data_IF_219764006113
#
_entry.id   IF_219764006113
#
_cell.length_a   1.000
_cell.length_b   1.000
_cell.length_c   1.000
_cell.angle_alpha   90.00
_cell.angle_beta   90.00
_cell.angle_gamma   90.00
#
_symmetry.space_group_name_H-M   'P 1'
#
loop_
_entity.id
_entity.type
_entity.pdbx_description
1 polymer ?
#
# COMPACT_ATOMS: atom_id res chain seq x y z
N UNK A 1 -11.99 0.99 23.76
CA UNK A 1 -10.89 1.35 24.44
C UNK A 1 -9.85 -0.17 23.87
N UNK A 2 -8.78 0.01 24.03
CA UNK A 2 -7.70 -1.25 23.98
C UNK A 2 -7.86 -2.11 25.10
N UNK A 3 -7.64 -3.53 24.29
CA UNK A 3 -7.60 -4.80 25.35
C UNK A 3 -6.42 -5.11 25.97
N UNK A 4 -5.93 -5.47 27.41
CA UNK A 4 -4.62 -5.83 27.64
C UNK A 4 -3.85 -6.64 27.10
N UNK A 5 -3.98 -7.20 26.28
CA UNK A 5 -3.01 -8.31 25.19
C UNK A 5 -2.81 -6.96 24.45
N UNK A 6 -3.57 -6.26 23.61
CA UNK A 6 -3.53 -5.15 22.71
C UNK A 6 -2.59 -3.86 22.82
N UNK A 7 -2.59 -3.61 24.40
CA UNK A 7 -1.77 -3.14 24.97
C UNK A 7 -0.46 -3.58 25.10
N UNK A 8 -0.22 -4.59 25.42
CA UNK A 8 1.01 -5.11 25.42
C UNK A 8 1.63 -5.46 24.14
N UNK A 9 0.85 -5.98 23.01
CA UNK A 9 1.10 -6.10 21.40
C UNK A 9 1.68 -4.90 21.13
N UNK A 10 1.56 -3.70 21.62
CA UNK A 10 1.45 -2.35 20.44
C UNK A 10 2.13 -1.52 21.52
N UNK A 11 2.50 -2.11 22.38
CA UNK A 11 2.82 -0.99 23.89
C UNK A 11 4.39 -0.10 23.01
N UNK A 12 5.06 -0.70 22.15
CA UNK A 12 6.23 0.45 21.78
C UNK A 12 5.84 1.16 20.50
N UNK A 13 4.38 1.03 20.06
CA UNK A 13 3.40 2.42 19.07
C UNK A 13 2.79 3.00 19.94
N UNK A 14 2.47 2.57 21.34
CA UNK A 14 1.23 3.44 22.02
C UNK A 14 2.39 4.64 22.40
N UNK A 15 3.72 4.30 22.79
CA UNK A 15 4.06 5.48 23.55
C UNK A 15 4.76 6.21 22.75
N UNK A 16 5.05 6.31 21.30
CA UNK A 16 4.78 7.09 20.38
C UNK A 16 3.88 8.40 20.37
N UNK A 17 4.41 9.62 21.02
CA UNK A 17 3.46 10.78 20.78
C UNK A 17 2.29 10.78 19.20
N UNK A 18 2.96 10.97 18.00
CA UNK A 18 2.36 10.60 16.75
C UNK A 18 0.92 9.47 16.78
N UNK A 19 1.61 8.30 17.58
CA UNK A 19 0.71 7.32 17.37
C UNK A 19 -0.42 7.10 18.79
N UNK A 20 0.83 6.90 19.78
CA UNK A 20 -0.56 6.78 20.97
C UNK A 20 -1.77 5.99 20.97
N UNK A 21 -2.24 5.75 22.14
CA UNK A 21 -3.50 4.46 21.84
C UNK A 21 -4.28 4.79 21.03
N UNK A 22 -5.00 6.38 20.98
CA UNK A 22 -5.66 6.72 19.91
C UNK A 22 -5.05 6.28 18.67
N UNK A 23 -4.56 6.51 17.82
CA UNK A 23 -3.35 6.32 16.79
C UNK A 23 -3.92 4.91 16.69
N UNK A 24 -3.28 3.86 17.52
CA UNK A 24 -3.49 2.55 17.52
C UNK A 24 -4.72 1.75 17.40
N UNK A 25 -5.58 2.26 17.99
CA UNK A 25 -7.40 2.06 17.52
C UNK A 25 -8.37 2.54 16.31
N UNK A 26 -6.76 3.77 15.96
CA UNK A 26 -7.17 4.08 14.31
C UNK A 26 -7.05 2.94 13.49
N UNK A 27 -5.51 2.33 13.84
CA UNK A 27 -4.96 1.12 13.14
C UNK A 27 -5.55 -0.01 13.07
N UNK A 28 -6.17 -0.46 14.36
CA UNK A 28 -7.35 -1.71 14.52
C UNK A 28 -8.59 -1.82 13.98
N UNK A 29 -8.80 -0.51 13.75
CA UNK A 29 -10.46 0.17 12.60
C UNK A 29 -10.03 0.37 11.35
N UNK A 30 -8.86 0.38 11.03
CA UNK A 30 -8.59 0.72 9.82
C UNK A 30 -9.10 -0.74 8.53
N UNK A 31 -9.00 -0.60 7.33
CA UNK A 31 -8.96 -1.50 6.22
C UNK A 31 -8.22 -0.93 5.11
N UNK A 32 -7.39 -1.92 4.52
CA UNK A 32 -6.45 -1.71 3.36
C UNK A 32 -6.75 -2.57 2.57
N UNK A 33 -7.08 -2.68 1.03
CA UNK A 33 -7.09 -3.38 0.22
C UNK A 33 -5.83 -3.40 -0.07
N UNK A 34 -5.08 -4.24 -0.47
CA UNK A 34 -3.32 -4.63 -1.46
C UNK A 34 -3.90 -5.29 -2.51
N UNK A 35 -3.80 -4.54 -3.71
CA UNK A 35 -3.57 -5.35 -5.31
C UNK A 35 -2.27 -5.63 -5.32
N UNK A 36 -2.27 -6.88 -6.38
CA UNK A 36 -0.94 -7.50 -6.81
C UNK A 36 -0.31 -8.45 -6.71
N UNK A 37 0.64 -9.08 -7.79
CA UNK A 37 1.43 -10.18 -7.50
C UNK A 37 2.74 -9.99 -7.01
N UNK A 38 3.30 -9.12 -6.56
CA UNK A 38 4.70 -8.60 -6.15
C UNK A 38 5.34 -9.13 -5.24
N UNK A 39 6.25 -8.86 -4.64
CA UNK A 39 7.06 -9.01 -3.39
C UNK A 39 7.03 -7.57 -2.59
N UNK A 40 6.80 -6.65 -3.62
CA UNK A 40 6.53 -5.54 -3.04
C UNK A 40 4.56 -5.66 -2.39
N UNK A 41 3.79 -5.68 -2.52
CA UNK A 41 2.73 -6.30 -1.58
C UNK A 41 2.80 -6.82 -0.68
N UNK A 42 3.57 -8.42 -0.48
CA UNK A 42 3.98 -8.82 0.09
C UNK A 42 5.04 -8.26 0.98
N UNK A 43 5.89 -7.35 1.27
CA UNK A 43 6.35 -6.52 2.00
C UNK A 43 5.37 -5.39 2.57
N UNK A 44 4.91 -5.15 1.95
CA UNK A 44 3.38 -4.03 2.19
C UNK A 44 2.47 -4.92 3.88
N UNK A 45 2.07 -5.65 3.08
CA UNK A 45 0.95 -6.52 4.06
C UNK A 45 1.67 -6.98 5.40
N UNK A 46 2.89 -7.59 5.23
CA UNK A 46 3.77 -7.84 6.42
C UNK A 46 3.60 -6.72 7.40
N UNK A 47 3.92 -5.61 7.16
CA UNK A 47 4.12 -4.53 8.02
C UNK A 47 3.28 -4.07 8.50
N UNK A 48 1.92 -3.84 7.44
CA UNK A 48 0.37 -3.52 7.62
C UNK A 48 -0.23 -4.55 9.09
N UNK A 49 -0.34 -5.52 8.52
CA UNK A 49 -0.25 -6.58 9.84
C UNK A 49 0.74 -6.39 10.91
N UNK A 50 1.86 -6.06 11.49
CA UNK A 50 2.66 -5.90 11.91
C UNK A 50 2.19 -4.86 13.20
N UNK A 51 2.10 -3.54 12.25
CA UNK A 51 1.27 -2.63 12.79
C UNK A 51 -0.33 -2.56 13.37
N UNK A 52 -0.66 -3.73 12.87
CA UNK A 52 -2.10 -3.65 13.87
C UNK A 52 -3.26 -3.22 12.81
N UNK A 53 -3.14 -3.22 11.70
CA UNK A 53 -3.75 -2.49 10.77
C UNK A 53 -5.47 -3.85 10.92
N UNK A 54 -6.84 -3.46 11.10
CA UNK A 54 -7.37 -4.44 11.74
C UNK A 54 -7.87 -5.85 10.66
N UNK A 55 -8.02 -4.77 9.39
CA UNK A 55 -8.84 -5.47 8.09
C UNK A 55 -7.51 -5.43 6.99
N UNK A 56 -7.20 -6.88 6.02
CA UNK A 56 -6.82 -6.69 5.11
C UNK A 56 -6.90 -7.34 4.05
N UNK A 57 -7.59 -6.51 3.05
CA UNK A 57 -8.19 -7.06 1.79
C UNK A 57 -7.38 -7.72 0.60
N UNK A 58 -6.69 -8.88 0.35
CA UNK A 58 -5.95 -9.19 -0.48
C UNK A 58 -6.44 -9.68 -1.73
N UNK A 59 -5.83 -8.95 -2.67
CA UNK A 59 -6.70 -9.55 -4.60
C UNK A 59 -5.15 -9.59 -4.94
N UNK A 60 -5.10 -11.03 -5.70
CA UNK A 60 -3.57 -11.55 -7.06
C UNK A 60 -2.53 -11.78 -5.64
N UNK A 61 -2.63 -11.80 -4.48
CA UNK A 61 -1.48 -12.02 -3.60
C UNK A 61 -2.11 -13.53 -3.05
N UNK A 62 -1.06 -14.41 -4.08
CA UNK A 62 -1.65 -16.09 -3.49
C UNK A 62 -0.68 -16.38 -2.06
N UNK A 63 0.47 -16.34 -2.57
CA UNK A 63 2.08 -16.57 -1.51
C UNK A 63 2.65 -15.44 -1.19
N UNK A 64 2.74 -15.13 0.51
CA UNK A 64 4.00 -14.67 0.62
C UNK A 64 5.62 -14.97 0.56
N UNK A 65 5.69 -14.84 -0.49
CA UNK A 65 7.10 -14.93 -0.93
C UNK A 65 8.28 -14.79 -0.13
N UNK A 66 8.15 -13.66 0.05
CA UNK A 66 9.11 -13.17 0.65
C UNK A 66 9.84 -13.94 1.71
N UNK A 67 8.75 -14.30 2.99
CA UNK A 67 7.97 -14.63 3.99
C UNK A 67 9.19 -16.92 4.00
N UNK A 68 8.66 -16.86 2.60
CA UNK A 68 9.01 -18.45 2.11
C UNK A 68 10.17 -18.59 2.18
N UNK A 69 11.07 -17.40 2.07
CA UNK A 69 12.29 -17.25 1.21
C UNK A 69 13.78 -17.51 2.46
N UNK A 70 12.46 -17.24 3.90
CA UNK A 70 13.07 -16.99 5.49
C UNK A 70 12.67 -17.96 6.17
N UNK A 71 11.73 -18.83 5.78
CA UNK A 71 11.41 -19.79 6.21
C UNK A 71 11.97 -21.35 6.21
N UNK A 72 12.61 -22.36 7.02
CA UNK A 72 12.35 -23.60 6.39
C UNK A 72 10.67 -24.49 6.27
N UNK A 73 9.95 -23.68 6.48
CA UNK A 73 8.62 -24.54 6.09
C UNK A 73 8.13 -23.98 4.66
N UNK A 74 6.97 -24.77 4.16
CA UNK A 74 6.64 -24.21 2.81
C UNK A 74 5.81 -23.06 3.08
N UNK A 75 6.23 -22.77 1.90
CA UNK A 75 5.06 -20.97 1.83
C UNK A 75 3.82 -21.42 2.43
N UNK A 76 3.18 -20.58 3.38
CA UNK A 76 2.26 -20.15 4.10
C UNK A 76 1.42 -19.16 3.23
N UNK A 77 0.15 -19.51 2.71
CA UNK A 77 -0.73 -18.70 2.11
C UNK A 77 -0.49 -16.90 2.94
N UNK A 78 -0.99 -16.49 2.30
CA UNK A 78 -0.70 -14.84 2.78
C UNK A 78 -2.12 -14.87 3.86
N UNK A 79 -3.16 -15.57 3.39
CA UNK A 79 -4.71 -15.73 4.30
C UNK A 79 -4.18 -16.42 5.59
N UNK A 80 -3.16 -17.22 5.49
CA UNK A 80 -2.82 -18.15 6.83
C UNK A 80 -1.79 -17.41 7.94
N UNK A 81 -0.78 -17.23 7.27
CA UNK A 81 0.91 -16.27 7.73
C UNK A 81 0.18 -14.82 8.51
N UNK A 82 -0.66 -14.18 8.05
CA UNK A 82 -0.34 -12.63 8.74
C UNK A 82 -1.54 -12.95 10.05
N UNK A 83 -2.53 -14.19 10.22
CA UNK A 83 -3.50 -14.17 11.36
C UNK A 83 -1.76 -14.54 12.73
N UNK A 84 -1.25 -15.39 12.21
CA UNK A 84 -0.34 -16.00 12.82
C UNK A 84 0.71 -15.17 13.10
N UNK A 85 0.54 -13.88 12.47
CA UNK A 85 1.80 -12.70 12.63
C UNK A 85 1.28 -11.83 14.05
N UNK A 86 -0.10 -11.59 13.34
CA UNK A 86 -1.02 -10.91 14.20
C UNK A 86 -2.66 -10.82 14.29
N UNK A 87 -3.04 -11.63 15.85
CA UNK A 87 -4.11 -11.87 15.51
C UNK A 87 -5.34 -11.26 15.68
N UNK A 88 -5.17 -9.43 15.73
CA UNK A 88 -5.88 -8.58 15.71
C UNK A 88 -6.09 -8.22 14.10
N UNK A 89 -5.54 -8.69 12.86
CA UNK A 89 -6.10 -8.75 11.57
C UNK A 89 -7.02 -9.34 11.31
N UNK A 90 -8.11 -9.08 10.61
CA UNK A 90 -8.85 -10.06 9.94
C UNK A 90 -8.18 -9.87 8.47
N UNK A 91 -8.36 -10.96 7.16
CA UNK A 91 -7.72 -11.35 6.07
C UNK A 91 -8.92 -11.43 5.63
N UNK A 92 -9.07 -10.82 4.46
CA UNK A 92 -10.20 -11.28 3.54
C UNK A 92 -9.46 -11.45 2.18
N UNK A 93 -9.32 -12.31 1.61
CA UNK A 93 -9.38 -12.77 -0.11
C UNK A 93 -10.05 -12.54 -0.94
N UNK A 94 -9.99 -11.85 -1.85
CA UNK A 94 -10.43 -11.20 -3.12
C UNK A 94 -9.83 -11.92 -4.42
N UNK A 95 -11.20 -12.55 -5.10
CA UNK A 95 -10.27 -13.33 -6.66
C UNK A 95 -10.22 -11.94 -7.68
N UNK A 96 -9.24 -11.57 -7.76
CA UNK A 96 -8.83 -11.12 -9.05
C UNK A 96 -9.68 -10.80 -10.40
N UNK A 97 -10.27 -12.39 -10.77
CA UNK A 97 -11.04 -12.95 -12.01
C UNK A 97 -12.42 -12.61 -11.65
N UNK A 98 -12.97 -12.14 -10.38
CA UNK A 98 -14.68 -11.84 -9.97
C UNK A 98 -14.80 -10.55 -10.61
N UNK A 99 -13.67 -9.69 -10.64
CA UNK A 99 -14.37 -8.54 -11.01
C UNK A 99 -14.21 -8.40 -13.15
N UNK A 100 -15.27 -7.88 -13.12
CA UNK A 100 -16.03 -8.15 -14.75
C UNK A 100 -16.00 -6.53 -15.34
N UNK A 101 -16.36 -5.15 -14.55
CA UNK A 101 -16.06 -4.20 -15.17
C UNK A 101 -15.39 -2.95 -13.71
N UNK A 102 -15.85 -1.90 -13.82
CA UNK A 102 -15.43 -0.78 -13.68
C UNK A 102 -16.23 -0.71 -11.84
N UNK A 103 -17.46 -0.89 -12.40
CA UNK A 103 -18.59 -0.99 -10.98
C UNK A 103 -18.23 -2.07 -9.67
N UNK A 104 -17.90 -3.42 -10.34
CA UNK A 104 -17.35 -4.43 -9.12
C UNK A 104 -16.24 -3.62 -8.59
N UNK A 105 -14.98 -2.75 -9.53
CA UNK A 105 -13.98 -2.85 -8.71
C UNK A 105 -14.23 -1.73 -8.04
N UNK A 106 -14.79 -0.37 -8.30
CA UNK A 106 -15.33 0.45 -7.33
C UNK A 106 -16.21 0.33 -6.13
N UNK A 107 -17.18 -0.96 -5.76
CA UNK A 107 -17.66 -1.81 -5.09
C UNK A 107 -16.68 -2.20 -4.17
N UNK A 108 -15.58 -2.71 -4.47
CA UNK A 108 -15.02 -3.26 -3.94
C UNK A 108 -13.77 -2.28 -3.14
N UNK A 109 -13.13 -1.47 -3.50
CA UNK A 109 -12.65 -0.15 -3.27
C UNK A 109 -13.47 0.74 -2.40
N UNK A 110 -14.66 0.75 -2.14
CA UNK A 110 -15.54 1.49 -1.13
C UNK A 110 -15.69 0.27 0.29
N UNK A 111 -15.26 -0.46 0.13
CA UNK A 111 -14.97 -1.68 1.28
C UNK A 111 -13.62 -1.15 1.97
N UNK A 112 -12.79 -0.19 1.39
CA UNK A 112 -11.71 0.19 2.08
C UNK A 112 -11.47 1.39 2.90
N UNK A 113 -10.46 1.43 3.84
CA UNK A 113 -10.30 2.93 3.98
C UNK A 113 -8.83 3.56 2.71
N UNK A 114 -8.45 2.77 2.55
CA UNK A 114 -7.27 3.11 1.61
C UNK A 114 -6.92 1.76 0.91
N UNK A 115 -5.65 1.80 -0.72
CA UNK A 115 -5.67 1.07 -1.27
C UNK A 115 -4.24 0.97 -2.01
N UNK A 116 -3.39 -0.06 -1.45
CA UNK A 116 -2.33 -0.15 -1.85
C UNK A 116 -2.13 -1.20 -3.56
N UNK A 117 -1.44 -0.60 -4.10
CA UNK A 117 -1.32 -1.52 -5.45
C UNK A 117 -0.23 -0.80 -6.66
N UNK A 118 0.34 -1.30 -7.44
CA UNK A 118 1.12 -0.64 -9.07
C UNK A 118 0.31 -0.04 -9.31
N UNK A 119 0.89 0.51 -10.45
CA UNK A 119 0.32 1.88 -11.07
C UNK A 119 -0.69 0.88 -12.45
N UNK A 120 -2.03 0.94 -12.11
CA UNK A 120 -3.56 0.09 -12.18
C UNK A 120 -4.62 0.95 -12.41
N UNK A 121 -4.96 1.35 -13.84
CA UNK A 121 -5.18 2.52 -13.98
C UNK A 121 -7.24 2.65 -13.63
N UNK A 122 -7.71 1.09 -13.39
CA UNK A 122 -8.77 0.63 -13.30
C UNK A 122 -8.44 0.66 -11.79
N UNK A 123 -8.05 0.69 -11.19
CA UNK A 123 -8.08 0.81 -9.35
C UNK A 123 -7.90 1.78 -9.21
N UNK A 124 -7.18 2.52 -9.69
CA UNK A 124 -6.89 3.78 -9.38
C UNK A 124 -7.66 5.05 -9.78
N UNK A 125 -9.34 4.72 -11.02
CA UNK A 125 -10.17 5.54 -11.32
C UNK A 125 -11.10 5.42 -10.32
N UNK A 126 -11.27 3.99 -10.21
CA UNK A 126 -11.91 3.05 -9.16
C UNK A 126 -11.93 4.01 -7.31
N UNK A 127 -10.84 4.69 -7.16
CA UNK A 127 -9.45 5.01 -5.61
C UNK A 127 -10.65 6.69 -6.02
N UNK A 128 -10.15 7.48 -7.14
CA UNK A 128 -10.60 8.17 -7.18
C UNK A 128 -12.07 8.97 -7.29
N UNK A 129 -13.18 7.67 -7.79
CA UNK A 129 -14.30 7.77 -7.84
C UNK A 129 -15.22 7.70 -6.25
N UNK A 130 -14.39 6.98 -5.82
CA UNK A 130 -14.69 6.98 -3.72
C UNK A 130 -14.07 7.80 -2.98
N UNK A 131 -13.68 8.66 -3.41
CA UNK A 131 -12.73 9.04 -2.63
C UNK A 131 -11.62 8.31 -1.87
N UNK A 132 -11.18 7.48 -2.26
CA UNK A 132 -10.17 6.73 -1.17
C UNK A 132 -8.42 7.07 -1.81
N UNK A 133 -7.48 7.09 -0.52
CA UNK A 133 -6.25 7.38 -0.62
C UNK A 133 -5.63 6.38 -1.60
N UNK A 134 -5.05 6.57 -2.92
CA UNK A 134 -4.32 5.19 -3.40
C UNK A 134 -2.84 5.46 -3.44
N UNK A 135 -2.26 4.58 -2.74
CA UNK A 135 -0.82 4.01 -2.28
C UNK A 135 0.01 3.30 -3.61
N UNK A 136 0.85 4.19 -4.10
CA UNK A 136 0.81 3.74 -5.46
C UNK A 136 2.70 3.49 -5.49
N UNK A 137 3.19 2.31 -5.77
CA UNK A 137 4.16 1.97 -6.01
C UNK A 137 5.14 0.85 -6.95
N UNK A 138 5.77 0.96 -7.94
CA UNK A 138 6.61 -0.64 -8.14
C UNK A 138 7.85 -0.12 -8.05
N UNK A 139 8.75 -1.29 -8.79
CA UNK A 139 9.87 -1.96 -8.62
C UNK A 139 10.43 -1.79 -9.80
N UNK A 140 11.70 -2.31 -10.69
CA UNK A 140 12.46 -2.35 -11.35
C UNK A 140 13.93 -2.89 -10.70
N UNK A 141 14.29 -3.69 -12.06
CA UNK A 141 15.60 -4.05 -11.33
C UNK A 141 16.75 -3.27 -11.06
N UNK A 142 16.45 -1.92 -11.37
CA UNK A 142 17.21 -0.45 -10.54
C UNK A 142 16.75 0.46 -9.96
N UNK A 143 15.23 0.44 -9.98
CA UNK A 143 14.47 1.88 -9.61
C UNK A 143 13.35 1.31 -9.17
N UNK A 144 13.05 1.98 -7.62
CA UNK A 144 11.60 1.38 -6.57
C UNK A 144 11.39 3.20 -6.64
N UNK A 145 10.07 3.09 -6.85
CA UNK A 145 9.22 3.93 -6.51
C UNK A 145 8.43 3.96 -5.80
N UNK A 146 7.66 5.12 -4.97
CA UNK A 146 6.17 5.59 -4.61
C UNK A 146 5.64 6.40 -4.10
N UNK A 147 4.60 6.33 -4.73
CA UNK A 147 3.76 7.75 -4.32
C UNK A 147 2.04 7.45 -3.65
N UNK A 148 1.47 8.83 -2.94
CA UNK A 148 0.10 8.78 -2.17
C UNK A 148 -0.58 9.53 -2.90
N UNK A 149 -1.64 8.76 -3.75
CA UNK A 149 -2.54 10.13 -4.46
C UNK A 149 -3.63 10.42 -3.69
N UNK A 150 -3.87 11.22 -3.82
CA UNK A 150 -5.74 11.93 -3.79
C UNK A 150 -6.15 12.87 -4.48
N UNK A 151 -6.03 12.72 -5.44
CA UNK A 151 -6.42 13.20 -7.34
C UNK A 151 -7.81 13.89 -6.51
N UNK A 152 -8.73 13.94 -5.86
CA UNK A 152 -10.06 13.92 -5.50
C UNK A 152 -9.91 15.43 -4.63
N UNK A 153 -9.03 15.29 -4.01
CA UNK A 153 -8.72 16.82 -3.12
C UNK A 153 -8.26 17.35 -4.13
N UNK A 154 -8.45 19.11 -4.03
CA UNK A 154 -8.23 20.17 -4.18
C UNK A 154 -6.95 20.23 -4.68
N UNK A 155 -6.26 20.48 -6.11
CA UNK A 155 -4.86 20.59 -6.36
C UNK A 155 -3.92 19.74 -5.92
N UNK A 156 -4.17 18.60 -5.13
CA UNK A 156 -3.51 17.37 -5.79
C UNK A 156 -3.21 16.33 -6.93
N UNK A 157 -2.71 16.20 -6.94
CA UNK A 157 -2.52 15.44 -8.71
C UNK A 157 -3.22 13.75 -8.44
N UNK A 158 -3.70 13.35 -9.68
CA UNK A 158 -3.92 11.98 -9.48
C UNK A 158 -2.55 11.32 -10.09
N UNK A 159 -2.78 9.77 -10.48
CA UNK A 159 -1.71 9.22 -11.07
C UNK A 159 -1.23 9.35 -12.45
N UNK A 160 -2.32 9.85 -13.07
CA UNK A 160 -2.48 10.08 -14.92
C UNK A 160 -1.74 11.93 -14.75
N UNK A 161 -1.82 12.19 -13.80
CA UNK A 161 -1.03 13.94 -14.43
C UNK A 161 0.11 14.15 -14.84
N UNK A 162 1.14 12.82 -14.36
CA UNK A 162 2.35 12.41 -14.71
C UNK A 162 2.77 11.70 -15.37
N UNK A 163 3.65 11.73 -16.15
CA UNK A 163 4.62 10.46 -16.56
C UNK A 163 5.25 9.46 -15.81
N UNK A 164 4.97 8.53 -15.25
CA UNK A 164 5.44 7.72 -13.87
C UNK A 164 7.01 7.24 -14.96
N UNK A 165 8.00 7.07 -13.85
CA UNK A 165 8.79 6.27 -14.16
C UNK A 165 8.57 5.16 -14.58
N UNK A 166 9.13 4.98 -16.01
CA UNK A 166 8.83 3.84 -17.37
C UNK A 166 9.41 2.38 -16.10
N UNK A 167 8.82 1.37 -16.81
CA UNK A 167 8.61 0.04 -15.58
C UNK A 167 9.79 -0.85 -16.91
N UNK A 168 10.87 -1.11 -16.71
CA UNK A 168 12.33 -1.97 -16.99
C UNK A 168 11.89 -3.20 -17.19
N UNK A 169 10.24 -3.79 -17.18
CA UNK A 169 10.49 -5.16 -17.27
C UNK A 169 10.97 -6.27 -17.71
N UNK A 170 12.31 -5.95 -17.15
CA UNK A 170 13.46 -7.70 -17.32
C UNK A 170 12.45 -8.77 -16.82
N UNK A 171 13.16 -9.36 -17.50
CA UNK A 171 12.05 -10.60 -17.11
C UNK A 171 13.22 -11.67 -16.18
N UNK A 172 14.24 -11.35 -15.60
CA UNK A 172 15.53 -11.88 -14.69
C UNK A 172 15.80 -11.37 -13.44
N UNK A 173 14.42 -11.43 -12.87
CA UNK A 173 14.40 -11.00 -11.29
C UNK A 173 15.58 -11.55 -10.03
N UNK A 174 16.40 -11.25 -10.08
CA UNK A 174 17.14 -11.45 -8.64
C UNK A 174 16.69 -9.95 -8.08
N UNK A 175 17.05 -8.44 -8.64
CA UNK A 175 17.13 -7.56 -7.59
C UNK A 175 15.18 -7.33 -7.07
N UNK A 176 14.39 -7.67 -7.75
CA UNK A 176 12.92 -7.57 -7.28
C UNK A 176 12.79 -8.21 -6.16
N UNK A 177 13.49 -8.91 -5.74
CA UNK A 177 12.98 -10.30 -4.03
C UNK A 177 13.98 -8.93 -3.28
N UNK A 178 14.93 -7.90 -3.14
CA UNK A 178 15.16 -7.33 -2.48
C UNK A 178 14.39 -6.35 -2.62
N UNK A 179 13.97 -5.46 -3.65
CA UNK A 179 13.83 -4.01 -3.80
C UNK A 179 12.26 -3.80 -3.57
N UNK A 180 11.79 -5.17 -4.26
CA UNK A 180 9.98 -5.42 -3.87
C UNK A 180 9.86 -5.35 -1.97
N UNK A 181 10.27 -6.27 -1.27
CA UNK A 181 9.63 -6.11 0.03
C UNK A 181 10.00 -4.51 0.72
N UNK A 182 11.85 -4.16 0.21
CA UNK A 182 11.73 -2.62 1.01
C UNK A 182 10.90 -1.13 0.34
N UNK A 183 10.63 -1.26 -1.14
CA UNK A 183 9.55 -0.48 -1.02
C UNK A 183 8.10 -0.95 -0.82
N UNK A 184 7.79 -2.44 -0.56
CA UNK A 184 6.72 -2.26 0.16
C UNK A 184 6.66 -1.78 1.96
N UNK A 185 7.63 -2.42 2.62
CA UNK A 185 7.79 -1.66 3.84
C UNK A 185 7.47 0.09 3.44
N UNK A 186 8.09 0.99 3.00
CA UNK A 186 8.08 2.05 2.74
C UNK A 186 6.25 2.49 2.32
N UNK A 187 5.81 1.82 1.25
CA UNK A 187 4.88 1.93 1.33
C UNK A 187 3.65 1.41 2.44
N UNK A 188 3.99 0.48 2.92
CA UNK A 188 2.84 0.33 4.56
C UNK A 188 3.27 1.42 5.61
N UNK A 189 4.38 2.06 5.49
CA UNK A 189 4.60 3.28 6.38
C UNK A 189 4.60 3.93 5.85
N UNK A 190 4.03 5.14 4.55
CA UNK A 190 2.46 5.94 3.94
C UNK A 190 1.43 5.72 4.31
N UNK A 191 1.04 4.41 4.08
CA UNK A 191 -0.61 4.21 4.13
C UNK A 191 -0.97 4.13 5.96
N UNK A 192 0.14 3.77 6.71
CA UNK A 192 -0.14 3.84 8.24
C UNK A 192 -0.18 5.58 8.41
N UNK A 193 0.81 6.44 7.99
CA UNK A 193 0.63 7.73 7.83
C UNK A 193 -0.49 8.22 7.70
N UNK A 194 -0.91 7.67 6.44
CA UNK A 194 -2.44 8.03 5.90
C UNK A 194 -3.77 8.35 6.96
N UNK A 195 -3.30 6.67 7.42
CA UNK A 195 -4.75 6.33 8.48
C UNK A 195 -4.43 7.12 9.75
N UNK A 196 -3.77 7.76 10.02
CA UNK A 196 -3.65 8.02 11.31
C UNK A 196 -3.16 9.49 11.07
N UNK A 197 -2.97 10.10 9.91
CA UNK A 197 -3.58 11.52 9.53
C UNK A 197 -1.99 12.07 9.68
N UNK A 198 -1.17 11.51 9.52
CA UNK A 198 0.10 11.96 9.62
C UNK A 198 1.09 12.30 8.33
N UNK A 199 0.20 12.16 7.50
CA UNK A 199 0.63 12.06 5.81
C UNK A 199 0.10 13.81 5.26
N UNK A 200 1.21 14.77 5.02
CA UNK A 200 0.93 16.17 4.43
C UNK A 200 -0.46 16.04 3.62
N UNK A 201 -0.68 17.26 3.74
CA UNK A 201 -1.92 17.49 2.83
C UNK A 201 -1.25 17.87 1.56
N UNK A 202 -0.36 18.62 1.25
CA UNK A 202 0.42 18.80 0.08
C UNK A 202 1.60 19.38 0.37
N UNK A 203 2.39 19.24 -0.78
CA UNK A 203 2.43 18.91 -2.02
C UNK A 203 2.79 17.11 -2.04
N UNK A 204 1.93 16.08 -3.05
CA UNK A 204 2.15 15.07 -3.18
C UNK A 204 3.71 15.06 -3.60
N UNK A 205 4.16 13.65 -3.50
CA UNK A 205 5.75 13.29 -4.03
C UNK A 205 6.00 11.96 -4.12
N UNK A 206 6.61 12.01 -5.09
CA UNK A 206 6.92 10.83 -5.37
C UNK A 206 7.98 10.56 -5.31
N UNK A 207 8.89 9.61 -4.05
CA UNK A 207 9.47 9.13 -3.31
C UNK A 207 10.67 7.73 -4.85
N UNK A 208 11.68 8.07 -4.68
CA UNK A 208 12.47 7.05 -5.72
C UNK A 208 13.82 6.79 -5.15
N UNK A 209 13.61 5.46 -4.61
CA UNK A 209 15.21 4.76 -4.83
C UNK A 209 15.69 3.54 -5.72
N UNK A 210 17.00 4.22 -5.93
CA UNK A 210 18.16 3.52 -6.66
C UNK A 210 18.96 2.50 -6.14
N UNK A 211 18.74 1.36 -6.59
CA UNK A 211 19.11 0.35 -6.06
C UNK A 211 20.99 -0.13 -6.30
N UNK A 212 22.01 0.33 -7.38
CA UNK A 212 22.89 0.85 -7.09
C UNK A 212 23.46 1.28 -6.61
N UNK A 213 23.30 2.65 -6.40
CA UNK A 213 23.39 3.52 -5.14
C UNK A 213 23.48 3.66 -4.33
N UNK A 214 21.74 3.08 -3.62
CA UNK A 214 20.74 3.60 -2.77
C UNK A 214 20.84 4.21 -2.00
N UNK A 215 20.31 5.44 -3.58
CA UNK A 215 20.37 6.75 -3.44
C UNK A 215 18.66 7.33 -3.09
N UNK A 216 17.98 8.02 -2.58
CA UNK A 216 16.61 8.26 -2.54
C UNK A 216 16.89 9.89 -3.16
N UNK A 217 15.54 9.74 -3.74
CA UNK A 217 15.19 11.03 -4.73
C UNK A 217 13.83 11.78 -4.52
N UNK A 218 13.79 13.03 -3.97
CA UNK A 218 11.74 12.84 -3.97
C UNK A 218 11.91 14.20 -5.37
N UNK A 219 10.87 13.89 -6.07
CA UNK A 219 10.12 14.53 -6.46
C UNK A 219 8.34 15.54 -6.46
N UNK A 220 8.35 16.52 -5.88
CA UNK A 220 7.19 16.96 -6.19
C UNK A 220 5.94 16.86 -7.78
N UNK A 221 5.25 16.35 -7.29
CA UNK A 221 3.96 15.76 -8.13
C UNK A 221 3.25 17.03 -8.23
N UNK A 222 2.85 17.45 -9.68
CA UNK A 222 1.92 19.08 -10.14
C UNK A 222 0.58 18.01 -10.35
N UNK A 223 -0.19 19.06 -10.07
CA UNK A 223 -1.59 18.67 -10.69
C UNK A 223 -1.71 19.33 -12.23
N UNK A 224 -2.30 18.56 -13.18
CA UNK A 224 -1.94 18.80 -14.34
C UNK A 224 -3.72 19.31 -15.02
N UNK A 225 -3.71 20.42 -14.98
CA UNK A 225 -5.08 21.15 -15.38
C UNK A 225 -5.71 20.54 -16.56
N UNK A 226 -5.16 20.08 -17.57
CA UNK A 226 -6.25 19.40 -18.46
C UNK A 226 -5.88 17.82 -18.70
N UNK A 227 -5.97 17.35 -17.25
CA UNK A 227 -5.98 15.79 -16.77
C UNK A 227 -7.32 15.68 -17.30
N UNK A 228 -7.27 14.07 -18.02
CA UNK A 228 -8.91 13.62 -18.48
C UNK A 228 -9.56 13.11 -16.84
N UNK A 229 -8.82 12.41 -15.83
CA UNK A 229 -9.23 12.51 -14.91
C UNK A 229 -9.44 12.88 -13.40
N UNK A 230 -8.79 14.28 -13.16
CA UNK A 230 -8.28 14.99 -12.02
C UNK A 230 -8.84 16.69 -12.91
N UNK A 231 -8.48 17.08 -14.04
CA UNK A 231 -8.64 18.21 -14.50
C UNK A 231 -9.41 19.10 -14.13
N UNK A 232 -9.58 20.65 -14.34
CA UNK A 232 -10.45 21.33 -14.10
C UNK A 232 -11.74 21.21 -15.24
N UNK A 233 -12.81 20.73 -14.30
CA UNK A 233 -14.06 20.75 -14.99
C UNK A 233 -14.68 21.92 -15.15
#
# INVERSE_FOLDING_TARGET
MLSDPQIERYSRQIILPQVGGRGQKRLLQASVLVSGESSLQAGALLYLAAAGVGRLGIDGIKELSTVAALSPEPPASAATALPRLNPDCTIVVHNHSAFRDDADVESLVRQYDLVIAGPNAQLHAACYSARRPFVCGQVSPTIGWLAVYRGYEENLPCLFCETLPASETTANGGVDKFMGPFIGTVLATEAIKVILGLHPPSPTKLLQCSSPALSFHERVLSKNPTCATCGWQ
#
